data_IF_267543267186
#
_entry.id   IF_267543267186
#
_cell.length_a   1.000
_cell.length_b   1.000
_cell.length_c   1.000
_cell.angle_alpha   90.00
_cell.angle_beta   90.00
_cell.angle_gamma   90.00
#
_symmetry.space_group_name_H-M   'P 1'
#
loop_
_entity.id
_entity.type
_entity.pdbx_description
1 polymer ?
#
# COMPACT_ATOMS: atom_id res chain seq x y z
N UNK A 1 29.59 -17.58 -30.62
CA UNK A 1 28.31 -17.49 -30.52
C UNK A 1 27.74 -18.66 -29.64
N UNK A 2 26.96 -18.18 -28.52
CA UNK A 2 26.36 -19.47 -27.27
C UNK A 2 25.14 -20.00 -27.81
N UNK A 3 24.40 -21.31 -28.00
CA UNK A 3 23.79 -21.96 -28.19
C UNK A 3 22.95 -22.52 -26.74
N UNK A 4 22.16 -22.12 -26.55
CA UNK A 4 21.14 -22.23 -25.26
C UNK A 4 19.86 -23.19 -25.95
N UNK A 5 19.98 -24.30 -24.87
CA UNK A 5 18.88 -24.98 -24.55
C UNK A 5 18.09 -25.13 -23.51
N UNK A 6 16.72 -24.83 -23.50
CA UNK A 6 15.96 -25.02 -22.44
C UNK A 6 15.01 -25.68 -22.04
N UNK A 7 14.62 -26.48 -21.34
CA UNK A 7 13.52 -27.51 -21.07
C UNK A 7 12.73 -27.36 -20.31
N UNK A 8 11.57 -27.28 -20.54
CA UNK A 8 10.10 -26.69 -19.33
C UNK A 8 9.62 -28.46 -18.91
N UNK A 9 9.68 -28.25 -18.07
CA UNK A 9 8.89 -29.40 -17.23
C UNK A 9 7.72 -28.80 -16.26
N UNK A 10 6.32 -28.57 -16.66
CA UNK A 10 5.37 -28.27 -16.04
C UNK A 10 4.70 -29.10 -14.84
N UNK A 11 5.47 -29.15 -13.74
CA UNK A 11 4.61 -29.20 -12.45
C UNK A 11 5.36 -28.27 -11.24
N UNK A 12 4.27 -27.57 -10.92
CA UNK A 12 5.17 -26.42 -9.74
C UNK A 12 6.19 -25.71 -9.91
N UNK A 13 6.03 -24.72 -10.94
CA UNK A 13 6.96 -23.66 -10.50
C UNK A 13 8.63 -23.66 -10.41
N UNK A 14 9.27 -24.53 -10.79
CA UNK A 14 10.58 -25.01 -10.78
C UNK A 14 11.06 -24.73 -12.22
N UNK A 15 11.89 -24.09 -12.32
CA UNK A 15 12.43 -23.75 -13.63
C UNK A 15 14.54 -24.14 -13.61
N UNK A 16 14.59 -25.15 -14.06
CA UNK A 16 16.16 -25.41 -13.97
C UNK A 16 16.59 -25.04 -15.54
N UNK A 17 18.26 -24.17 -15.67
CA UNK A 17 18.63 -23.77 -16.81
C UNK A 17 19.76 -24.70 -16.77
N UNK A 18 20.09 -24.51 -18.03
CA UNK A 18 21.73 -25.79 -18.05
C UNK A 18 22.24 -24.74 -18.62
N UNK A 19 23.48 -23.76 -18.32
CA UNK A 19 23.93 -22.86 -19.06
C UNK A 19 25.24 -23.69 -19.62
N UNK A 20 25.34 -24.09 -21.08
CA UNK A 20 26.58 -24.53 -21.71
C UNK A 20 27.52 -22.94 -22.45
N UNK A 21 28.63 -22.81 -21.67
CA UNK A 21 29.46 -21.54 -22.42
C UNK A 21 30.51 -21.94 -22.40
N UNK A 22 31.19 -21.90 -23.47
CA UNK A 22 32.67 -22.58 -23.40
C UNK A 22 33.26 -21.04 -22.73
N UNK A 23 33.92 -21.29 -21.99
CA UNK A 23 35.00 -20.71 -20.85
C UNK A 23 36.13 -20.33 -21.86
N UNK A 24 36.25 -19.52 -22.75
CA UNK A 24 37.51 -19.10 -23.40
C UNK A 24 38.17 -18.19 -22.96
N UNK A 25 39.28 -18.59 -21.75
CA UNK A 25 39.77 -17.48 -21.55
C UNK A 25 40.86 -16.27 -22.69
N UNK A 26 40.41 -15.18 -22.36
CA UNK A 26 41.33 -14.35 -23.46
C UNK A 26 41.39 -13.65 -22.17
N UNK A 27 43.03 -13.20 -22.44
CA UNK A 27 43.89 -12.28 -21.93
C UNK A 27 43.88 -11.80 -20.31
N UNK A 28 44.29 -12.99 -19.95
CA UNK A 28 44.77 -12.75 -17.99
C UNK A 28 44.28 -11.32 -17.61
N UNK A 29 43.47 -10.96 -17.35
CA UNK A 29 42.74 -9.88 -17.01
C UNK A 29 42.42 -10.33 -15.67
N UNK A 30 42.57 -9.91 -14.41
CA UNK A 30 41.53 -11.19 -12.80
C UNK A 30 40.03 -9.80 -13.12
N UNK A 31 39.27 -10.13 -13.95
CA UNK A 31 37.85 -9.21 -13.79
C UNK A 31 36.62 -9.82 -14.18
N UNK A 32 36.21 -9.92 -12.78
CA UNK A 32 34.74 -10.14 -12.77
C UNK A 32 34.19 -11.75 -12.30
N UNK A 33 33.91 -11.53 -11.02
CA UNK A 33 32.64 -12.73 -10.77
C UNK A 33 31.96 -13.05 -12.14
N UNK A 34 31.77 -14.75 -11.60
CA UNK A 34 30.62 -15.57 -12.55
C UNK A 34 29.38 -14.72 -12.78
N UNK A 35 29.68 -13.79 -13.37
CA UNK A 35 28.37 -12.94 -13.43
C UNK A 35 27.06 -13.53 -14.00
N UNK A 36 26.35 -14.65 -13.25
CA UNK A 36 24.82 -15.32 -13.37
C UNK A 36 23.76 -14.62 -14.00
N UNK A 37 23.96 -13.17 -13.97
CA UNK A 37 23.17 -11.86 -14.36
C UNK A 37 23.18 -11.42 -16.28
N UNK A 38 24.36 -12.41 -16.51
CA UNK A 38 24.26 -11.57 -18.17
C UNK A 38 23.62 -12.94 -19.01
N UNK A 39 23.45 -14.33 -17.92
CA UNK A 39 22.76 -15.72 -19.02
C UNK A 39 21.26 -15.46 -18.39
N UNK A 40 20.63 -14.65 -17.74
CA UNK A 40 18.96 -14.59 -17.20
C UNK A 40 18.41 -13.54 -18.19
N UNK A 41 19.58 -12.31 -18.48
CA UNK A 41 19.09 -11.34 -19.06
C UNK A 41 18.82 -11.00 -20.83
N UNK A 42 18.82 -12.18 -21.20
CA UNK A 42 19.20 -12.62 -22.67
C UNK A 42 17.54 -13.25 -22.84
N UNK A 43 16.56 -13.69 -22.39
CA UNK A 43 15.98 -14.24 -21.70
C UNK A 43 14.73 -13.85 -22.00
N UNK A 44 14.18 -13.39 -23.71
CA UNK A 44 13.25 -12.57 -24.28
C UNK A 44 11.56 -12.97 -23.89
N UNK A 45 11.85 -14.04 -23.17
CA UNK A 45 10.40 -14.96 -22.96
C UNK A 45 10.02 -14.19 -21.92
N UNK A 46 10.51 -13.68 -21.06
CA UNK A 46 10.30 -13.21 -19.87
C UNK A 46 9.76 -11.72 -19.68
N UNK A 47 9.54 -11.12 -20.93
CA UNK A 47 8.56 -9.65 -21.63
C UNK A 47 7.08 -10.19 -21.79
N UNK A 48 6.97 -11.22 -21.20
CA UNK A 48 5.43 -11.50 -21.69
C UNK A 48 4.51 -11.84 -20.45
N UNK A 49 5.69 -12.27 -19.35
CA UNK A 49 5.10 -12.63 -18.07
C UNK A 49 4.77 -11.24 -16.92
N UNK A 50 5.65 -10.50 -17.88
CA UNK A 50 5.85 -8.90 -16.74
C UNK A 50 4.38 -8.26 -16.15
N UNK A 51 4.67 -8.44 -14.81
CA UNK A 51 3.94 -7.45 -13.94
C UNK A 51 4.53 -7.54 -12.30
N UNK A 52 5.03 -8.92 -11.84
CA UNK A 52 5.77 -9.03 -10.53
C UNK A 52 6.07 -10.08 -10.42
N UNK A 53 7.09 -10.81 -10.06
CA UNK A 53 7.86 -12.05 -9.79
C UNK A 53 9.07 -11.79 -8.48
N UNK A 54 8.51 -12.94 -7.72
CA UNK A 54 9.70 -13.13 -6.67
C UNK A 54 10.89 -14.76 -6.69
N UNK A 55 11.50 -13.86 -6.55
CA UNK A 55 12.97 -15.43 -6.65
C UNK A 55 13.16 -15.57 -5.26
N UNK A 56 12.74 -17.00 -4.90
CA UNK A 56 12.90 -18.00 -3.16
C UNK A 56 14.16 -18.04 -3.40
N UNK A 57 14.80 -18.61 -4.28
CA UNK A 57 16.18 -19.23 -4.54
C UNK A 57 16.46 -19.82 -5.52
N UNK A 58 17.72 -19.44 -5.25
CA UNK A 58 18.55 -19.55 -6.52
C UNK A 58 19.63 -20.41 -6.34
N UNK A 59 20.16 -21.73 -6.79
CA UNK A 59 21.62 -22.85 -6.21
C UNK A 59 22.44 -23.32 -7.75
N UNK A 60 23.26 -23.62 -7.33
CA UNK A 60 24.09 -24.36 -8.48
C UNK A 60 24.40 -26.02 -8.41
N UNK A 61 23.66 -26.64 -9.65
CA UNK A 61 23.78 -28.13 -9.77
C UNK A 61 25.00 -28.39 -9.94
N UNK A 62 25.59 -29.87 -9.67
CA UNK A 62 26.47 -30.76 -9.39
C UNK A 62 26.47 -30.99 -10.97
N UNK A 63 27.33 -31.28 -11.94
CA UNK A 63 27.22 -31.69 -13.25
C UNK A 63 26.29 -33.36 -13.12
N UNK A 64 25.10 -33.54 -13.22
CA UNK A 64 24.79 -34.68 -13.42
C UNK A 64 24.10 -36.03 -12.31
N UNK A 65 24.76 -35.38 -11.07
CA UNK A 65 24.00 -36.01 -9.68
C UNK A 65 22.60 -35.32 -8.89
N UNK A 66 21.57 -35.27 -9.18
CA UNK A 66 20.33 -34.90 -8.13
C UNK A 66 20.57 -34.96 -6.62
N UNK A 67 20.39 -34.11 -5.86
CA UNK A 67 20.58 -33.15 -4.62
C UNK A 67 21.82 -33.03 -3.89
N UNK A 68 22.72 -33.04 -4.58
CA UNK A 68 23.83 -32.04 -4.01
C UNK A 68 24.09 -30.65 -4.84
N UNK A 69 23.89 -29.63 -4.32
CA UNK A 69 23.67 -28.38 -4.44
C UNK A 69 24.33 -27.49 -3.56
N UNK A 70 24.70 -26.49 -4.16
CA UNK A 70 25.64 -25.35 -3.48
C UNK A 70 24.26 -24.51 -2.75
N UNK A 71 23.53 -24.49 -1.84
CA UNK A 71 22.67 -23.62 -2.10
C UNK A 71 23.10 -22.05 -0.85
N UNK A 72 22.69 -21.08 -1.30
CA UNK A 72 23.17 -19.59 -0.61
C UNK A 72 21.62 -19.11 -0.41
N UNK A 73 20.66 -19.46 1.38
CA UNK A 73 19.70 -18.99 1.82
C UNK A 73 20.00 -17.46 2.23
N UNK A 74 19.78 -16.18 1.06
CA UNK A 74 19.22 -14.92 1.70
C UNK A 74 18.58 -14.59 1.15
N UNK A 75 18.06 -13.54 1.64
CA UNK A 75 16.99 -12.68 1.43
C UNK A 75 15.73 -12.55 -0.08
N UNK A 76 14.80 -13.15 0.34
CA UNK A 76 13.28 -12.71 -0.73
C UNK A 76 13.86 -11.29 -1.50
N UNK A 77 14.02 -11.46 -2.91
CA UNK A 77 14.05 -10.92 -3.42
C UNK A 77 13.18 -10.34 -4.73
N UNK A 78 12.27 -9.08 -5.43
CA UNK A 78 11.13 -9.05 -5.97
C UNK A 78 11.60 -8.09 -7.05
N UNK A 79 11.20 -8.75 -8.54
CA UNK A 79 11.20 -8.04 -10.01
C UNK A 79 10.33 -7.09 -10.10
N UNK A 80 10.43 -5.87 -11.04
CA UNK A 80 9.56 -4.88 -11.40
C UNK A 80 9.70 -4.38 -12.27
N UNK A 81 8.47 -3.94 -12.92
CA UNK A 81 9.37 -3.20 -14.63
C UNK A 81 10.54 -1.98 -14.58
N UNK A 82 10.92 -1.48 -13.65
CA UNK A 82 11.80 -0.20 -13.27
C UNK A 82 12.80 -1.17 -12.40
N UNK A 83 12.98 -2.37 -12.23
CA UNK A 83 14.19 -3.09 -11.76
C UNK A 83 14.01 -4.71 -12.18
N UNK A 84 15.06 -4.83 -13.25
CA UNK A 84 14.77 -5.92 -13.95
C UNK A 84 15.54 -6.79 -14.04
N UNK A 85 16.98 -6.22 -12.85
CA UNK A 85 18.36 -7.37 -12.54
C UNK A 85 18.62 -7.75 -11.15
N UNK A 86 18.28 -9.09 -10.79
CA UNK A 86 18.77 -9.19 -9.28
C UNK A 86 19.84 -10.45 -8.93
N UNK A 87 20.52 -10.39 -8.16
CA UNK A 87 21.45 -11.62 -8.26
C UNK A 87 22.49 -11.42 -6.93
N UNK A 88 23.46 -11.93 -6.53
CA UNK A 88 24.57 -12.29 -5.51
C UNK A 88 25.35 -11.62 -5.67
N UNK A 89 25.97 -10.58 -5.30
CA UNK A 89 27.56 -10.21 -5.59
C UNK A 89 28.53 -11.15 -5.04
N UNK A 90 28.39 -12.07 -4.57
CA UNK A 90 29.36 -13.08 -4.05
C UNK A 90 28.58 -14.46 -3.54
N UNK A 91 28.50 -15.17 -4.29
CA UNK A 91 27.50 -16.29 -4.91
C UNK A 91 28.39 -17.54 -4.30
N UNK A 92 29.63 -17.88 -4.78
CA UNK A 92 30.52 -18.82 -4.67
C UNK A 92 31.66 -18.53 -5.46
N UNK A 93 32.87 -18.69 -4.12
CA UNK A 93 34.26 -18.78 -4.62
C UNK A 93 34.48 -19.02 -5.74
N UNK A 94 35.74 -18.32 -6.47
CA UNK A 94 36.77 -19.03 -7.75
C UNK A 94 37.16 -20.39 -8.20
N UNK A 95 37.73 -20.54 -6.54
CA UNK A 95 38.56 -21.76 -6.06
C UNK A 95 37.71 -22.77 -6.05
N UNK A 96 36.36 -22.44 -5.20
CA UNK A 96 35.52 -23.55 -5.35
C UNK A 96 34.76 -24.11 -6.63
N UNK A 97 34.52 -22.88 -7.34
CA UNK A 97 33.81 -23.30 -8.84
C UNK A 97 34.98 -24.18 -9.50
N UNK A 98 36.15 -23.71 -9.95
CA UNK A 98 36.99 -24.13 -10.31
C UNK A 98 37.46 -25.15 -10.01
N UNK A 99 37.24 -25.84 -8.87
CA UNK A 99 38.19 -27.09 -8.86
C UNK A 99 37.32 -28.16 -8.85
N UNK A 100 37.85 -29.25 -9.71
CA UNK A 100 37.15 -30.22 -9.80
C UNK A 100 36.14 -31.22 -9.24
N UNK A 101 36.85 -31.47 -7.92
CA UNK A 101 36.33 -31.92 -6.84
C UNK A 101 35.06 -31.50 -6.68
N UNK A 102 34.96 -30.59 -6.93
CA UNK A 102 33.39 -29.77 -6.68
C UNK A 102 32.45 -29.91 -7.36
N UNK A 103 32.51 -30.35 -8.97
CA UNK A 103 31.75 -30.47 -9.99
C UNK A 103 31.08 -29.35 -10.46
N UNK A 104 31.26 -28.28 -10.02
CA UNK A 104 30.21 -26.81 -10.65
C UNK A 104 30.66 -26.44 -12.02
N UNK A 105 31.72 -26.75 -12.28
CA UNK A 105 32.27 -26.95 -14.07
C UNK A 105 32.57 -27.83 -14.17
N UNK A 106 32.62 -28.61 -15.12
CA UNK A 106 32.05 -29.78 -15.83
C UNK A 106 32.36 -29.60 -17.65
N UNK A 107 33.18 -30.07 -18.50
CA UNK A 107 33.90 -29.70 -19.67
C UNK A 107 33.02 -28.32 -20.08
N UNK A 108 33.95 -27.50 -19.31
CA UNK A 108 33.45 -25.64 -19.05
C UNK A 108 31.83 -25.37 -19.33
N UNK A 109 31.01 -26.35 -18.80
CA UNK A 109 29.44 -26.51 -18.52
C UNK A 109 29.49 -26.31 -17.14
N UNK A 110 28.44 -25.16 -16.76
CA UNK A 110 27.84 -25.40 -15.07
C UNK A 110 26.37 -25.32 -15.30
N UNK A 111 25.78 -25.62 -14.19
CA UNK A 111 24.00 -25.81 -14.39
C UNK A 111 23.47 -24.86 -13.40
N UNK A 112 22.64 -23.97 -13.79
CA UNK A 112 22.18 -22.58 -12.53
C UNK A 112 20.65 -23.10 -12.48
N UNK A 113 20.36 -23.01 -11.37
CA UNK A 113 18.82 -23.46 -10.77
C UNK A 113 18.34 -22.06 -10.35
N UNK A 114 17.13 -21.90 -10.55
CA UNK A 114 16.12 -20.64 -10.06
C UNK A 114 14.86 -20.96 -9.51
N UNK A 115 14.42 -20.89 -8.11
CA UNK A 115 13.03 -20.54 -7.87
C UNK A 115 12.28 -19.69 -7.81
N UNK A 116 11.92 -19.62 -8.54
CA UNK A 116 10.70 -18.37 -9.33
C UNK A 116 9.14 -17.98 -9.14
N UNK A 117 8.50 -17.79 -8.29
CA UNK A 117 7.13 -17.40 -7.75
C UNK A 117 6.78 -16.23 -8.96
N UNK A 118 5.78 -16.26 -9.74
CA UNK A 118 4.74 -15.81 -10.22
C UNK A 118 4.23 -14.67 -9.39
N UNK A 119 4.45 -13.82 -8.90
CA UNK A 119 3.29 -13.21 -8.76
C UNK A 119 1.88 -12.85 -9.16
N UNK A 120 1.05 -13.42 -9.49
CA UNK A 120 -0.05 -13.17 -10.03
C UNK A 120 -0.44 -11.36 -9.58
N UNK A 121 -0.92 -10.42 -10.13
CA UNK A 121 -0.97 -9.40 -9.15
C UNK A 121 -2.26 -9.58 -9.23
N UNK A 122 -3.16 -9.85 -7.85
CA UNK A 122 -4.59 -9.54 -7.67
C UNK A 122 -5.11 -8.68 -7.21
N UNK A 123 -3.87 -7.29 -7.45
CA UNK A 123 -4.22 -6.28 -7.61
C UNK A 123 -5.13 -5.63 -8.90
N UNK A 124 -6.31 -5.87 -9.16
CA UNK A 124 -7.16 -4.96 -9.59
C UNK A 124 -6.57 -3.30 -9.81
N UNK A 125 -6.60 -3.08 -10.90
CA UNK A 125 -5.93 -1.92 -11.40
C UNK A 125 -6.92 -0.97 -10.80
N UNK A 126 -6.73 -0.28 -9.10
CA UNK A 126 -7.80 0.72 -8.98
C UNK A 126 -7.13 2.05 -9.43
N UNK A 127 -7.90 2.54 -10.07
CA UNK A 127 -7.95 4.61 -10.52
C UNK A 127 -8.11 5.27 -9.17
N UNK A 128 -6.88 5.73 -8.99
CA UNK A 128 -7.93 6.69 -7.64
C UNK A 128 -7.60 8.13 -8.76
N UNK A 129 -9.36 8.87 -8.45
CA UNK A 129 -9.29 10.07 -9.17
C UNK A 129 -9.43 11.04 -7.87
N UNK A 130 -8.93 12.18 -7.80
CA UNK A 130 -9.69 13.28 -7.00
C UNK A 130 -10.48 13.75 -7.73
N UNK A 131 -11.84 14.21 -7.12
CA UNK A 131 -13.10 14.56 -7.38
C UNK A 131 -12.60 15.80 -6.48
N UNK A 132 -12.86 17.02 -7.51
CA UNK A 132 -12.40 18.57 -6.78
C UNK A 132 -14.12 18.74 -6.80
N UNK A 133 -14.57 19.14 -5.68
CA UNK A 133 -16.07 19.96 -5.58
C UNK A 133 -16.86 19.31 -6.11
N UNK A 134 -17.07 18.04 -4.64
CA UNK A 134 -18.20 17.09 -5.06
C UNK A 134 -19.48 17.33 -5.47
N UNK A 135 -20.25 16.53 -5.29
CA UNK A 135 -21.61 16.76 -5.40
C UNK A 135 -22.35 16.57 -4.10
N UNK A 136 -23.28 17.78 -3.73
CA UNK A 136 -23.80 16.89 -2.37
C UNK A 136 -22.59 17.26 -0.97
N UNK A 137 -21.76 18.04 -1.82
CA UNK A 137 -20.17 18.55 -0.84
C UNK A 137 -20.29 18.77 0.55
N UNK A 138 -21.41 19.13 0.86
CA UNK A 138 -21.75 19.58 2.53
C UNK A 138 -22.90 18.94 3.34
N UNK A 139 -22.98 18.87 4.87
CA UNK A 139 -23.77 18.27 5.21
C UNK A 139 -23.93 19.15 6.78
N UNK A 140 -25.07 19.30 7.23
CA UNK A 140 -24.98 20.01 8.60
C UNK A 140 -26.08 19.29 9.20
N UNK A 141 -25.64 19.39 10.56
CA UNK A 141 -25.79 18.59 11.75
C UNK A 141 -26.40 19.59 12.91
N UNK A 142 -28.33 19.64 13.35
CA UNK A 142 -28.15 20.08 14.33
C UNK A 142 -28.53 19.37 15.23
N UNK A 143 -27.87 19.61 16.64
CA UNK A 143 -28.05 18.86 18.01
C UNK A 143 -28.77 19.82 18.79
N UNK A 144 -30.00 19.38 18.84
CA UNK A 144 -31.25 19.90 19.84
C UNK A 144 -30.55 19.58 21.11
N UNK A 145 -30.92 20.20 22.16
CA UNK A 145 -31.06 20.11 23.59
C UNK A 145 -30.04 20.02 23.79
N UNK A 146 -28.58 20.80 23.43
CA UNK A 146 -27.44 20.20 23.47
C UNK A 146 -26.99 20.19 25.01
N UNK A 147 -27.25 21.19 25.66
CA UNK A 147 -27.44 21.57 26.96
C UNK A 147 -27.58 20.29 27.95
N UNK A 148 -28.15 19.57 27.48
CA UNK A 148 -28.99 17.85 28.71
C UNK A 148 -28.09 16.89 27.83
N UNK A 149 -27.52 17.49 27.16
CA UNK A 149 -26.58 16.20 26.44
C UNK A 149 -25.57 15.40 27.69
N UNK A 150 -25.27 14.39 28.42
CA UNK A 150 -24.70 13.57 29.05
C UNK A 150 -23.35 13.80 27.95
N UNK A 151 -22.49 12.43 28.76
CA UNK A 151 -21.15 12.69 27.97
C UNK A 151 -20.90 11.54 26.99
N UNK A 152 -21.45 10.71 27.20
CA UNK A 152 -22.21 9.55 26.05
C UNK A 152 -21.69 10.18 24.93
N UNK A 153 -21.08 9.30 24.10
CA UNK A 153 -21.03 9.74 22.64
C UNK A 153 -22.52 9.98 21.74
N UNK A 154 -22.83 11.02 20.72
CA UNK A 154 -23.94 11.23 19.77
C UNK A 154 -23.32 11.30 18.64
N UNK A 155 -24.45 10.72 17.33
CA UNK A 155 -23.86 10.26 16.59
C UNK A 155 -25.04 11.18 15.58
N UNK A 156 -24.73 11.85 14.42
CA UNK A 156 -25.57 12.38 13.09
C UNK A 156 -26.31 10.93 12.20
N UNK A 157 -27.03 11.44 11.90
CA UNK A 157 -27.65 10.40 10.54
C UNK A 157 -26.42 10.05 9.73
N UNK A 158 -26.52 9.00 9.04
CA UNK A 158 -26.08 8.72 7.97
C UNK A 158 -25.74 9.41 6.86
N UNK A 159 -24.50 10.37 6.24
CA UNK A 159 -25.09 11.44 4.62
C UNK A 159 -24.15 10.77 3.91
N UNK A 160 -24.20 11.23 2.47
CA UNK A 160 -23.39 10.63 1.28
C UNK A 160 -22.95 11.42 0.40
N UNK A 161 -21.78 11.07 0.24
CA UNK A 161 -20.79 12.60 -0.57
C UNK A 161 -19.82 11.55 -1.16
N UNK A 162 -20.06 11.58 -3.08
CA UNK A 162 -19.30 11.04 -3.63
C UNK A 162 -19.32 8.98 -3.77
N UNK A 163 -20.35 8.71 -3.34
CA UNK A 163 -21.28 7.46 -2.95
C UNK A 163 -20.32 6.63 -2.16
N UNK A 164 -19.85 7.39 -0.94
CA UNK A 164 -19.44 6.90 0.25
C UNK A 164 -19.98 7.52 1.64
N UNK A 165 -20.57 6.68 2.46
CA UNK A 165 -21.51 6.91 3.36
C UNK A 165 -20.65 7.41 4.20
N UNK A 166 -20.78 8.72 5.18
CA UNK A 166 -19.97 9.22 6.18
C UNK A 166 -21.16 9.82 7.44
N UNK A 167 -20.69 9.53 8.46
CA UNK A 167 -21.36 10.17 9.90
C UNK A 167 -20.43 11.09 10.24
N UNK A 168 -21.12 11.82 11.13
CA UNK A 168 -20.73 12.29 12.60
C UNK A 168 -20.46 11.68 13.85
N UNK A 169 -19.64 12.59 14.66
CA UNK A 169 -20.13 11.70 16.02
C UNK A 169 -19.21 12.66 16.89
N UNK A 170 -19.81 12.73 18.20
CA UNK A 170 -19.29 13.88 19.29
C UNK A 170 -19.69 13.79 20.55
N UNK A 171 -18.26 14.08 21.20
CA UNK A 171 -18.64 13.75 22.88
C UNK A 171 -18.83 15.24 23.40
N UNK A 172 -19.77 15.44 23.92
CA UNK A 172 -20.80 16.19 24.34
C UNK A 172 -20.05 17.19 24.92
N UNK A 173 -19.25 16.49 26.30
CA UNK A 173 -18.37 16.78 27.23
C UNK A 173 -16.53 16.44 26.74
N UNK A 174 -16.00 16.11 26.10
CA UNK A 174 -15.11 15.95 25.30
C UNK A 174 -14.52 14.42 25.87
N UNK A 175 -13.23 14.28 24.99
CA UNK A 175 -13.16 13.32 25.01
C UNK A 175 -11.14 13.13 25.38
N UNK A 176 -10.92 12.37 26.00
CA UNK A 176 -9.32 11.99 26.54
C UNK A 176 -9.08 13.56 26.98
N UNK A 177 -7.78 13.83 27.00
CA UNK A 177 -7.37 15.18 27.68
C UNK A 177 -8.15 16.76 27.09
N UNK A 178 -9.13 16.11 26.68
CA UNK A 178 -10.21 17.08 25.88
C UNK A 178 -11.60 16.92 26.94
N UNK A 179 -11.41 16.11 27.65
CA UNK A 179 -12.54 15.48 28.89
C UNK A 179 -13.21 16.90 30.06
N UNK A 180 -14.09 16.91 29.70
CA UNK A 180 -15.09 18.34 30.91
C UNK A 180 -14.80 19.36 30.45
N UNK A 181 -13.43 19.93 29.14
CA UNK A 181 -13.16 21.20 28.49
C UNK A 181 -13.70 21.69 27.20
N UNK A 182 -14.18 20.55 26.33
CA UNK A 182 -14.02 20.79 24.90
C UNK A 182 -14.78 20.06 24.25
N UNK A 183 -15.59 20.43 23.16
CA UNK A 183 -16.82 19.60 22.75
C UNK A 183 -15.57 19.03 21.75
N UNK A 184 -15.39 17.74 21.48
CA UNK A 184 -14.51 16.84 20.42
C UNK A 184 -15.79 16.39 19.27
N UNK A 185 -15.23 16.83 18.71
CA UNK A 185 -15.78 16.39 17.10
C UNK A 185 -14.87 15.71 15.92
N UNK A 186 -15.67 14.50 15.93
CA UNK A 186 -15.18 13.50 15.02
C UNK A 186 -16.13 12.98 13.65
N UNK A 187 -15.65 12.77 12.51
CA UNK A 187 -15.99 12.20 11.56
C UNK A 187 -15.43 10.52 11.06
N UNK A 188 -16.26 10.17 10.11
CA UNK A 188 -15.79 8.57 10.06
C UNK A 188 -16.70 8.43 8.82
N UNK A 189 -16.00 6.92 7.83
CA UNK A 189 -16.85 6.51 7.24
C UNK A 189 -17.60 5.51 7.75
N UNK A 190 -19.16 5.51 7.11
CA UNK A 190 -19.88 4.80 7.57
C UNK A 190 -20.23 3.19 7.48
N UNK A 191 -19.87 3.38 5.75
CA UNK A 191 -19.28 2.09 5.41
C UNK A 191 -18.24 1.59 5.01
N UNK A 192 -17.21 1.96 6.15
CA UNK A 192 -15.58 1.63 6.06
C UNK A 192 -15.94 -0.01 6.51
N UNK A 193 -15.20 -1.19 6.06
CA UNK A 193 -15.88 -2.41 6.08
C UNK A 193 -17.08 -3.33 5.97
N UNK A 194 -17.81 -2.26 5.43
CA UNK A 194 -19.31 -2.75 4.98
C UNK A 194 -19.33 -2.59 3.18
N UNK A 195 -18.32 -2.57 2.95
CA UNK A 195 -18.07 -1.99 0.99
C UNK A 195 -16.47 -2.72 1.20
N UNK A 196 -16.17 -3.86 0.18
CA UNK A 196 -15.14 -4.47 -0.24
C UNK A 196 -14.94 -4.18 -1.67
N UNK A 197 -13.29 -4.47 -1.97
CA UNK A 197 -12.15 -4.05 -1.15
C UNK A 197 -12.39 -3.20 0.11
N UNK A 198 -12.07 -2.63 1.24
CA UNK A 198 -11.74 -2.32 1.84
C UNK A 198 -10.80 -0.61 1.35
N UNK A 199 -11.76 0.22 0.32
CA UNK A 199 -10.90 0.94 -0.31
C UNK A 199 -10.67 2.18 0.85
N UNK A 200 -9.75 3.12 0.92
CA UNK A 200 -9.06 4.38 1.26
C UNK A 200 -9.65 5.22 1.22
N UNK A 201 -10.26 6.30 1.65
CA UNK A 201 -10.31 7.49 0.92
C UNK A 201 -9.76 8.32 1.53
N UNK A 202 -9.18 9.59 0.68
CA UNK A 202 -8.92 10.42 0.51
C UNK A 202 -10.08 11.62 1.01
N UNK A 203 -9.86 12.64 1.69
CA UNK A 203 -10.78 14.15 1.29
C UNK A 203 -10.36 15.02 2.01
N UNK A 204 -10.56 16.20 1.37
CA UNK A 204 -10.16 17.35 1.91
C UNK A 204 -11.67 18.33 2.26
N UNK A 205 -11.48 18.28 3.51
CA UNK A 205 -12.79 19.05 4.00
C UNK A 205 -12.36 20.05 4.69
N UNK A 206 -13.68 20.79 5.40
CA UNK A 206 -14.08 22.19 6.10
C UNK A 206 -14.66 22.01 6.83
N UNK A 207 -14.58 21.39 9.06
CA UNK A 207 -15.37 21.34 9.86
C UNK A 207 -15.71 22.23 10.34
N UNK A 208 -16.81 22.60 10.94
CA UNK A 208 -17.06 24.18 11.39
C UNK A 208 -18.18 23.76 12.73
N UNK A 209 -18.18 24.71 12.97
CA UNK A 209 -19.22 24.87 14.20
C UNK A 209 -20.03 26.26 14.00
N UNK A 210 -21.13 26.11 13.97
CA UNK A 210 -21.49 27.43 13.13
C UNK A 210 -22.21 28.60 14.27
N UNK A 211 -22.25 29.78 14.59
CA UNK A 211 -22.29 30.94 14.82
C UNK A 211 -23.74 31.47 14.17
N UNK A 212 -24.83 31.00 14.79
CA UNK A 212 -26.05 31.38 14.36
C UNK A 212 -26.51 33.06 13.81
N UNK A 213 -25.53 33.83 14.14
CA UNK A 213 -25.40 34.88 14.21
C UNK A 213 -25.15 35.32 12.93
N UNK A 214 -23.97 34.70 12.31
CA UNK A 214 -23.83 34.84 11.34
C UNK A 214 -22.13 35.84 11.25
N UNK A 215 -21.90 36.04 12.50
CA UNK A 215 -20.47 36.52 12.63
C UNK A 215 -19.32 35.86 11.94
N UNK A 216 -18.96 34.94 13.29
CA UNK A 216 -17.86 34.05 12.95
C UNK A 216 -18.24 32.31 13.37
N UNK A 217 -17.88 31.95 12.93
CA UNK A 217 -17.65 30.55 12.37
C UNK A 217 -16.55 29.65 13.73
N UNK A 218 -16.44 28.81 13.94
CA UNK A 218 -15.23 27.83 14.58
C UNK A 218 -14.95 27.02 13.33
N UNK A 219 -14.30 27.42 12.76
CA UNK A 219 -13.67 26.46 11.49
C UNK A 219 -12.41 25.78 11.52
N UNK A 220 -12.17 24.12 10.92
CA UNK A 220 -10.76 23.85 10.64
C UNK A 220 -10.47 23.16 9.32
N UNK A 221 -9.95 23.32 8.56
CA UNK A 221 -9.22 23.04 7.26
C UNK A 221 -8.50 21.38 7.76
N UNK A 222 -8.97 20.18 7.21
CA UNK A 222 -8.93 18.86 7.13
C UNK A 222 -8.15 18.36 6.06
N UNK A 223 -7.23 17.51 6.27
CA UNK A 223 -7.04 16.62 4.82
C UNK A 223 -6.15 15.24 5.98
N UNK A 224 -7.35 14.18 5.10
CA UNK A 224 -6.94 12.86 6.11
C UNK A 224 -7.68 11.66 4.84
N UNK A 225 -6.71 10.42 4.89
CA UNK A 225 -7.00 9.11 4.60
C UNK A 225 -7.71 8.49 5.54
N UNK A 226 -9.39 8.33 5.49
CA UNK A 226 -9.60 7.84 6.13
C UNK A 226 -9.26 6.12 5.56
N UNK A 227 -9.19 5.62 6.61
CA UNK A 227 -8.74 3.92 6.62
C UNK A 227 -8.97 3.14 7.17
N UNK A 228 -9.80 3.66 8.64
CA UNK A 228 -10.24 2.43 9.60
C UNK A 228 -11.79 2.79 9.76
N UNK A 229 -12.58 2.39 10.89
CA UNK A 229 -13.63 2.51 11.39
C UNK A 229 -13.78 3.65 12.99
N UNK A 230 -12.35 4.21 13.26
CA UNK A 230 -12.55 4.66 14.03
C UNK A 230 -12.49 6.30 14.02
N UNK A 231 -12.54 6.83 12.62
CA UNK A 231 -12.92 7.79 12.17
C UNK A 231 -11.42 9.18 12.64
N UNK A 232 -11.60 10.07 12.54
CA UNK A 232 -11.11 11.50 12.94
C UNK A 232 -11.54 13.03 13.28
N UNK A 233 -10.82 13.41 14.14
CA UNK A 233 -11.57 14.59 14.54
C UNK A 233 -10.56 15.60 15.68
N UNK A 234 -10.96 16.17 16.54
CA UNK A 234 -10.56 17.33 17.50
C UNK A 234 -11.27 17.59 18.67
N UNK A 235 -10.46 17.85 20.14
CA UNK A 235 -10.99 18.53 20.55
C UNK A 235 -10.96 20.33 20.34
N UNK A 236 -12.52 20.31 19.68
CA UNK A 236 -12.98 21.40 18.33
C UNK A 236 -13.04 22.69 18.91
N UNK A 237 -13.56 22.44 20.07
CA UNK A 237 -14.15 24.05 20.59
C UNK A 237 -14.25 24.29 22.25
N UNK A 238 -13.90 24.93 23.28
CA UNK A 238 -14.30 24.88 24.18
C UNK A 238 -15.43 25.13 24.79
N UNK A 239 -15.99 24.47 25.27
CA UNK A 239 -17.59 24.37 25.81
C UNK A 239 -17.79 25.74 26.80
N UNK A 240 -16.62 26.45 27.37
CA UNK A 240 -17.12 27.77 28.03
C UNK A 240 -17.78 28.65 26.79
N UNK A 241 -16.95 28.58 25.70
CA UNK A 241 -17.38 29.01 24.68
C UNK A 241 -18.52 29.04 23.82
N UNK A 242 -18.83 27.82 23.65
CA UNK A 242 -20.49 27.50 23.04
C UNK A 242 -21.38 28.23 24.19
N UNK A 243 -21.45 27.41 25.46
CA UNK A 243 -22.15 27.92 26.27
C UNK A 243 -22.33 29.56 26.90
N UNK A 244 -21.16 30.13 26.58
CA UNK A 244 -21.12 31.56 26.30
C UNK A 244 -22.39 32.24 25.38
N UNK A 245 -23.42 33.17 25.87
CA UNK A 245 -24.92 33.56 24.96
C UNK A 245 -24.17 34.68 23.90
N UNK A 246 -23.17 35.26 24.49
CA UNK A 246 -22.40 36.66 23.37
C UNK A 246 -21.76 35.66 22.70
N UNK A 247 -21.73 34.50 22.15
CA UNK A 247 -20.81 34.28 21.23
C UNK A 247 -22.04 33.40 19.89
N UNK A 248 -23.29 32.98 20.25
CA UNK A 248 -24.26 32.93 19.14
C UNK A 248 -23.65 31.24 19.05
N UNK A 249 -23.41 30.39 19.37
CA UNK A 249 -22.94 29.40 19.02
C UNK A 249 -24.35 27.94 19.17
N UNK A 250 -25.17 28.18 20.61
CA UNK A 250 -26.19 28.02 20.66
C UNK A 250 -27.26 28.70 20.37
N UNK A 251 -28.26 28.28 19.56
CA UNK A 251 -29.50 28.82 18.94
C UNK A 251 -30.78 28.00 20.06
N UNK A 252 -31.73 28.41 20.38
CA UNK A 252 -32.86 27.23 20.85
C UNK A 252 -32.12 25.91 21.32
N UNK A 253 -31.14 26.15 22.04
CA UNK A 253 -30.34 25.05 22.92
C UNK A 253 -30.22 24.33 22.04
N UNK A 254 -29.57 24.37 20.40
CA UNK A 254 -29.23 24.02 19.26
C UNK A 254 -27.93 24.15 18.63
N UNK A 255 -27.16 23.26 18.90
CA UNK A 255 -25.71 23.12 18.08
C UNK A 255 -25.69 22.84 16.77
N UNK A 256 -24.90 23.92 16.32
CA UNK A 256 -25.16 23.37 14.25
C UNK A 256 -23.29 23.45 14.21
N UNK A 257 -23.64 22.01 13.77
CA UNK A 257 -21.72 21.40 13.08
C UNK A 257 -22.56 21.20 11.60
N UNK A 258 -21.16 21.94 11.16
CA UNK A 258 -21.25 21.29 9.72
C UNK A 258 -19.91 21.31 8.61
N UNK A 259 -19.81 20.59 7.69
CA UNK A 259 -19.15 19.82 6.86
C UNK A 259 -18.72 20.52 5.73
N UNK A 260 -18.14 20.91 4.93
CA UNK A 260 -18.10 21.25 3.79
C UNK A 260 -16.69 20.51 2.83
N UNK A 261 -16.99 19.49 2.04
CA UNK A 261 -16.03 19.02 1.10
C UNK A 261 -15.46 19.85 0.25
N UNK A 262 -14.49 19.92 -0.05
CA UNK A 262 -13.33 20.25 -1.31
C UNK A 262 -12.93 19.57 -2.16
N UNK A 263 -12.58 18.04 -1.58
CA UNK A 263 -11.84 16.87 -2.89
C UNK A 263 -12.43 15.91 -2.02
N UNK A 264 -12.78 14.70 -2.79
CA UNK A 264 -12.65 13.50 -2.00
C UNK A 264 -11.99 12.50 -3.60
N UNK A 265 -11.41 11.40 -2.79
CA UNK A 265 -11.29 10.41 -4.00
C UNK A 265 -12.07 9.58 -3.92
N UNK A 266 -12.00 9.26 -5.36
CA UNK A 266 -13.21 8.18 -5.93
C UNK A 266 -11.86 6.89 -6.80
N UNK A 267 -12.87 5.49 -6.36
CA UNK A 267 -11.56 4.58 -6.83
C UNK A 267 -12.48 3.43 -7.83
N UNK A 268 -11.79 3.56 -8.93
CA UNK A 268 -12.45 2.91 -9.86
C UNK A 268 -11.99 1.47 -9.99
N UNK A 269 -12.21 0.35 -9.78
CA UNK A 269 -11.72 -0.95 -10.70
C UNK A 269 -12.31 -0.98 -11.91
N UNK A 270 -11.33 -1.01 -12.69
CA UNK A 270 -11.58 -1.34 -14.33
C UNK A 270 -11.74 -2.93 -14.43
N UNK A 271 -13.00 -3.61 -14.92
CA UNK A 271 -12.96 -4.95 -15.33
C UNK A 271 -12.39 -5.27 -16.60
N UNK A 272 -11.26 -6.10 -16.57
CA UNK A 272 -10.83 -6.46 -17.70
C UNK A 272 -12.04 -6.97 -18.84
#
# INVERSE_FOLDING_TARGET
MATFHATSMEVKNWFVFTVGSRFGLVNGESRHSLDCFAMASRLEWWRRWSDAGEVKKLWLEHGGQKGRHHKDASAVTYFHKLKTKRGFGKFLSLEKFNNPSKGYLVNDCCTFGAEVFVIQPSAQKEILTMVKRPNGRSYTWKIKKFSKLNDQVKWSDEFTVEGRKWRFFIYPKGNGSGSGKYLSLYMKLADWGRVLPKRKVYAEYKLRVLDHRGVKNVERACRHWFNSEEGTGYDFMLLKDIYKLSNGYLKDDTLTVHVEFGVISVTFSEEK
#
